data_IF_019830549095
#
_entry.id   IF_019830549095
#
_cell.length_a   1.000
_cell.length_b   1.000
_cell.length_c   1.000
_cell.angle_alpha   90.00
_cell.angle_beta   90.00
_cell.angle_gamma   90.00
#
_symmetry.space_group_name_H-M   'P 1'
#
loop_
_entity.id
_entity.type
_entity.pdbx_description
1 polymer ?
#
# COMPACT_ATOMS: atom_id res chain seq x y z
N UNK A 1 -8.31 -17.44 -43.08
CA UNK A 1 -9.79 -17.02 -41.97
C UNK A 1 -9.98 -17.74 -40.87
N UNK A 2 -10.16 -17.07 -39.56
CA UNK A 2 -10.06 -17.40 -38.48
C UNK A 2 -8.98 -18.43 -37.65
N UNK A 3 -8.62 -17.99 -36.57
CA UNK A 3 -8.77 -16.77 -35.54
C UNK A 3 -7.35 -16.75 -34.48
N UNK A 4 -6.84 -15.59 -34.81
CA UNK A 4 -6.15 -15.15 -33.67
C UNK A 4 -6.49 -15.24 -32.28
N UNK A 5 -5.77 -16.12 -30.99
CA UNK A 5 -6.29 -16.24 -30.10
C UNK A 5 -5.51 -14.78 -29.47
N UNK A 6 -6.19 -13.79 -28.81
CA UNK A 6 -5.00 -13.06 -28.41
C UNK A 6 -6.23 -13.06 -26.90
N UNK A 7 -4.90 -14.15 -26.24
CA UNK A 7 -5.34 -14.58 -25.07
C UNK A 7 -3.93 -13.22 -24.20
N UNK A 8 -4.42 -11.83 -24.18
CA UNK A 8 -4.03 -11.32 -23.10
C UNK A 8 -3.52 -11.42 -22.18
N UNK A 9 -2.34 -13.41 -22.08
CA UNK A 9 -1.70 -13.29 -20.88
C UNK A 9 -1.54 -11.92 -20.03
N UNK A 10 -2.03 -11.72 -18.77
CA UNK A 10 -1.82 -10.35 -17.94
C UNK A 10 -0.58 -11.00 -17.71
N UNK A 11 0.50 -11.08 -18.10
CA UNK A 11 1.27 -11.21 -17.44
C UNK A 11 1.62 -10.13 -16.07
N UNK A 12 1.31 -10.93 -15.69
CA UNK A 12 1.65 -10.28 -14.01
C UNK A 12 2.90 -9.83 -13.76
N UNK A 13 3.31 -8.27 -13.72
CA UNK A 13 4.73 -7.85 -14.15
C UNK A 13 5.81 -8.18 -13.21
N UNK A 14 6.70 -8.72 -13.60
CA UNK A 14 7.36 -9.36 -11.85
C UNK A 14 7.64 -8.16 -11.06
N UNK A 15 7.40 -7.97 -9.85
CA UNK A 15 7.68 -6.97 -9.01
C UNK A 15 8.38 -6.30 -9.28
N UNK A 16 9.78 -6.95 -9.39
CA UNK A 16 11.42 -5.97 -10.16
C UNK A 16 10.73 -4.81 -11.14
N UNK A 17 9.73 -4.92 -11.98
CA UNK A 17 9.58 -4.28 -13.07
C UNK A 17 8.35 -2.90 -12.65
N UNK A 18 8.02 -2.84 -11.39
CA UNK A 18 7.24 -1.92 -10.97
C UNK A 18 8.23 -0.60 -11.42
N UNK A 19 7.10 0.52 -12.42
CA UNK A 19 8.03 1.93 -12.14
C UNK A 19 8.22 2.37 -11.32
N UNK A 20 9.34 3.42 -10.81
CA UNK A 20 9.41 3.70 -10.19
C UNK A 20 9.66 3.26 -8.61
N UNK A 21 9.86 2.39 -7.99
CA UNK A 21 10.64 1.52 -7.21
C UNK A 21 12.19 1.47 -7.10
N UNK A 22 12.85 2.16 -6.18
CA UNK A 22 13.91 1.96 -5.74
C UNK A 22 14.77 0.61 -6.27
N UNK A 23 15.59 0.14 -7.19
CA UNK A 23 15.93 -1.28 -7.04
C UNK A 23 17.22 -1.75 -6.63
N UNK A 24 17.41 -2.53 -6.04
CA UNK A 24 19.08 -3.21 -6.03
C UNK A 24 19.91 -3.83 -7.07
N UNK A 25 21.27 -3.51 -6.98
CA UNK A 25 21.87 -3.86 -8.29
C UNK A 25 21.48 -5.50 -8.33
N UNK A 26 20.80 -6.05 -7.86
CA UNK A 26 20.57 -7.62 -8.54
C UNK A 26 19.07 -7.22 -8.68
N UNK A 27 18.28 -6.21 -8.62
CA UNK A 27 17.02 -5.69 -9.42
C UNK A 27 16.00 -6.19 -8.20
N UNK A 28 16.30 -6.10 -7.17
CA UNK A 28 15.27 -6.52 -6.26
C UNK A 28 14.55 -4.69 -5.42
N UNK A 29 12.95 -4.68 -4.72
CA UNK A 29 13.25 -3.39 -4.37
C UNK A 29 13.89 -3.11 -3.36
N UNK A 30 13.99 -1.98 -3.18
CA UNK A 30 14.89 -1.63 -1.84
C UNK A 30 13.96 -0.63 -0.96
N UNK A 31 13.67 -0.68 0.07
CA UNK A 31 12.82 0.02 0.62
C UNK A 31 13.80 1.17 1.56
N UNK A 32 13.20 2.66 1.75
CA UNK A 32 13.82 3.32 2.85
C UNK A 32 13.90 3.03 4.36
N UNK A 33 12.27 2.66 4.17
CA UNK A 33 11.79 1.88 6.28
C UNK A 33 10.92 0.79 5.81
N UNK A 34 11.32 0.10 6.75
CA UNK A 34 10.48 -1.14 7.00
C UNK A 34 9.21 -1.03 6.28
N UNK A 35 8.33 -0.28 6.71
CA UNK A 35 7.09 -0.47 6.49
C UNK A 35 6.94 0.08 5.45
N UNK A 36 7.39 0.42 4.27
CA UNK A 36 6.94 0.39 2.86
C UNK A 36 7.38 -1.13 1.79
N UNK A 37 8.27 -2.27 2.73
CA UNK A 37 7.86 -3.33 2.30
C UNK A 37 6.75 -4.02 3.11
N UNK A 38 6.25 -3.67 4.68
CA UNK A 38 4.99 -4.35 4.62
C UNK A 38 3.64 -3.77 3.54
N UNK A 39 3.46 -2.30 3.09
CA UNK A 39 2.37 -1.95 2.53
C UNK A 39 2.47 -2.68 1.07
N UNK A 40 4.15 -2.69 0.46
CA UNK A 40 4.33 -3.27 -0.55
C UNK A 40 3.86 -4.98 -0.53
N UNK A 41 3.98 -5.71 0.59
CA UNK A 41 3.27 -6.58 0.42
C UNK A 41 2.26 -7.01 0.25
N UNK A 42 1.48 -6.08 1.50
CA UNK A 42 0.54 -6.15 1.21
C UNK A 42 -0.57 -5.96 0.15
N UNK A 43 -0.29 -5.00 -1.10
CA UNK A 43 -0.32 -4.65 -2.20
C UNK A 43 -0.50 -5.94 -3.53
N UNK A 44 0.79 -6.47 -3.19
CA UNK A 44 0.53 -7.85 -3.83
C UNK A 44 -0.12 -9.11 -3.25
N UNK A 45 0.06 -9.34 -1.79
CA UNK A 45 -0.50 -10.44 -1.81
C UNK A 45 -2.00 -10.22 -2.01
N UNK A 46 -2.67 -9.17 -1.57
CA UNK A 46 -4.34 -8.47 -2.47
C UNK A 46 -4.44 -8.92 -3.54
N UNK A 47 -3.58 -8.45 -4.11
CA UNK A 47 -3.39 -8.41 -5.77
C UNK A 47 -3.80 -10.39 -6.47
N UNK A 48 -3.01 -11.11 -5.42
CA UNK A 48 -2.34 -12.39 -5.77
C UNK A 48 -4.08 -13.13 -5.13
N UNK A 49 -4.93 -12.42 -4.11
CA UNK A 49 -5.62 -13.02 -3.90
C UNK A 49 -6.69 -12.98 -4.69
N UNK A 50 -7.25 -11.99 -5.87
CA UNK A 50 -7.87 -11.73 -6.54
C UNK A 50 -8.40 -10.52 -6.32
N UNK A 51 -8.29 -9.83 -5.27
CA UNK A 51 -9.32 -8.87 -4.35
C UNK A 51 -9.39 -7.68 -5.39
N UNK A 52 -8.66 -7.06 -5.96
CA UNK A 52 -8.40 -6.50 -6.78
C UNK A 52 -7.39 -6.58 -7.94
N UNK A 53 -7.14 -6.14 -9.16
CA UNK A 53 -6.43 -6.21 -10.42
C UNK A 53 -5.64 -4.77 -10.20
N UNK A 54 -4.20 -5.00 -11.61
CA UNK A 54 -3.92 -4.11 -11.98
C UNK A 54 -3.87 -2.82 -12.26
N UNK A 55 -4.96 -2.64 -13.18
CA UNK A 55 -5.94 -1.71 -13.82
C UNK A 55 -6.14 -0.73 -12.75
N UNK A 56 -6.71 -1.19 -11.98
CA UNK A 56 -7.70 -1.11 -10.60
C UNK A 56 -6.73 -0.37 -9.71
N UNK A 57 -5.17 -1.11 -9.61
CA UNK A 57 -4.19 -0.89 -8.48
C UNK A 57 -3.72 0.28 -9.28
N UNK A 58 -3.34 0.74 -10.82
CA UNK A 58 -2.56 1.73 -10.89
C UNK A 58 -3.76 3.24 -11.34
N UNK A 59 -4.51 2.80 -11.33
CA UNK A 59 -5.67 3.80 -11.45
C UNK A 59 -5.93 4.38 -9.90
N UNK A 60 -6.36 3.67 -8.82
CA UNK A 60 -6.17 4.14 -7.38
C UNK A 60 -4.93 4.88 -7.33
N UNK A 61 -3.61 4.51 -7.55
CA UNK A 61 -2.19 5.23 -7.19
C UNK A 61 -1.92 6.29 -7.99
N UNK A 62 -2.33 6.32 -9.58
CA UNK A 62 -2.17 7.52 -10.15
C UNK A 62 -3.46 8.59 -9.71
N UNK A 63 -4.42 8.29 -9.37
CA UNK A 63 -5.60 9.54 -8.39
C UNK A 63 -4.63 9.91 -7.08
N UNK A 64 -3.89 9.12 -6.55
CA UNK A 64 -2.98 9.82 -5.04
C UNK A 64 -2.14 10.84 -6.00
N UNK A 65 -1.04 10.51 -6.68
CA UNK A 65 -0.37 10.85 -7.30
C UNK A 65 -0.26 12.39 -7.79
N UNK A 66 -1.84 12.71 -8.02
CA UNK A 66 -2.05 13.61 -8.83
C UNK A 66 -2.77 14.37 -8.14
N UNK A 67 -2.64 14.55 -6.92
CA UNK A 67 -3.41 15.12 -5.90
C UNK A 67 -2.38 16.40 -5.93
N UNK A 68 -3.23 17.69 -5.41
CA UNK A 68 -2.13 18.92 -5.29
C UNK A 68 -1.69 18.67 -3.82
N UNK A 69 -0.14 19.51 -3.80
CA UNK A 69 0.54 19.38 -2.35
C UNK A 69 1.52 17.83 -2.73
N UNK A 70 1.81 17.57 -3.26
CA UNK A 70 2.35 16.25 -3.41
C UNK A 70 3.98 17.23 -3.47
N UNK A 71 5.01 16.19 -2.84
CA UNK A 71 6.29 16.59 -2.40
C UNK A 71 6.87 16.23 -3.58
N UNK A 72 7.95 17.51 -4.26
CA UNK A 72 8.43 17.41 -5.51
C UNK A 72 9.48 16.70 -5.91
N UNK A 73 10.03 16.26 -4.74
CA UNK A 73 11.40 15.04 -4.61
C UNK A 73 10.21 13.44 -4.59
N UNK A 74 9.16 13.68 -3.87
CA UNK A 74 8.54 12.45 -4.20
C UNK A 74 8.81 11.17 -3.26
N UNK A 75 9.20 12.01 -1.74
CA UNK A 75 9.32 11.47 -0.38
C UNK A 75 8.19 11.07 0.13
N UNK A 76 6.71 11.77 -0.41
CA UNK A 76 6.18 10.97 -0.24
C UNK A 76 4.96 9.66 -0.87
N UNK A 77 5.92 8.70 -1.55
CA UNK A 77 5.61 8.20 -2.52
C UNK A 77 4.58 6.89 -2.09
N UNK A 78 5.51 6.42 -1.07
CA UNK A 78 5.02 5.31 -0.40
C UNK A 78 3.58 5.53 0.55
N UNK A 79 3.96 7.04 1.09
CA UNK A 79 2.39 7.46 1.18
C UNK A 79 0.93 7.62 -0.16
N UNK A 80 1.32 7.76 -0.67
CA UNK A 80 0.30 7.33 -2.20
C UNK A 80 -0.33 6.30 -2.08
N UNK A 81 1.19 5.17 -1.80
CA UNK A 81 0.42 3.82 -1.75
C UNK A 81 -0.15 3.34 -0.79
N UNK A 82 -0.15 3.68 0.75
CA UNK A 82 -1.08 3.29 1.69
C UNK A 82 -2.00 3.78 1.08
N UNK A 83 -2.45 5.18 0.79
CA UNK A 83 -3.61 5.71 0.39
C UNK A 83 -4.07 5.02 -0.62
N UNK A 84 -3.95 4.56 -1.74
CA UNK A 84 -3.90 4.18 -2.67
C UNK A 84 -4.93 2.73 -2.55
N UNK A 85 -3.59 1.61 -1.31
CA UNK A 85 -4.41 0.55 -1.03
C UNK A 85 -5.88 0.76 0.10
N UNK A 86 -5.75 1.74 1.03
CA UNK A 86 -6.75 2.13 2.29
C UNK A 86 -8.08 2.87 1.17
N UNK A 87 -7.98 3.25 0.13
CA UNK A 87 -9.29 3.75 -0.82
C UNK A 87 -9.70 2.24 -1.44
N UNK A 88 -8.82 1.53 -2.11
CA UNK A 88 -9.82 0.00 -2.90
C UNK A 88 -10.03 -0.81 -1.56
N UNK A 89 -9.49 -0.94 -0.70
CA UNK A 89 -10.18 -1.50 0.50
C UNK A 89 -11.52 -1.29 0.95
N UNK A 90 -11.65 0.07 0.99
CA UNK A 90 -12.93 1.15 1.43
C UNK A 90 -13.89 0.25 0.36
N UNK A 91 -13.65 0.60 -1.17
CA UNK A 91 -14.35 0.32 -1.66
C UNK A 91 -14.82 -1.32 -2.28
N UNK A 92 -13.83 -1.66 -1.98
CA UNK A 92 -14.32 -3.25 -1.82
C UNK A 92 -15.27 -3.45 -0.35
N UNK A 93 -15.04 -2.98 0.42
CA UNK A 93 -16.18 -3.02 1.36
C UNK A 93 -15.77 -4.37 2.64
N UNK A 94 -14.25 -4.22 2.49
CA UNK A 94 -13.43 -5.07 3.45
C UNK A 94 -13.19 -4.27 4.77
N UNK A 95 -13.15 -3.31 4.67
CA UNK A 95 -13.04 -2.14 6.23
C UNK A 95 -13.33 -1.05 5.69
N UNK A 96 -14.58 -0.38 7.24
CA UNK A 96 -15.33 0.72 6.84
C UNK A 96 -13.61 2.25 6.99
N UNK A 97 -14.13 3.20 6.51
CA UNK A 97 -12.94 4.39 6.33
C UNK A 97 -13.09 4.70 8.03
N UNK A 98 -14.11 4.47 8.70
CA UNK A 98 -14.23 4.52 10.44
C UNK A 98 -13.03 3.88 11.45
N UNK A 99 -13.06 2.18 10.78
CA UNK A 99 -12.25 1.69 11.46
C UNK A 99 -10.83 0.99 11.18
N UNK A 100 -10.50 2.00 9.86
CA UNK A 100 -8.97 2.29 9.32
C UNK A 100 -8.56 3.68 10.35
N UNK A 101 -10.20 4.83 10.31
CA UNK A 101 -9.19 5.73 11.40
C UNK A 101 -9.08 5.67 13.03
N UNK A 102 -10.00 4.48 13.15
CA UNK A 102 -10.20 4.19 14.74
C UNK A 102 -8.88 3.49 15.04
N UNK A 103 -8.97 2.31 14.38
CA UNK A 103 -7.20 1.75 14.22
C UNK A 103 -6.10 2.46 14.58
N UNK A 104 -5.80 3.71 13.24
CA UNK A 104 -4.54 4.97 13.66
C UNK A 104 -4.68 5.69 14.97
N UNK A 105 -5.83 6.37 15.30
CA UNK A 105 -5.84 6.76 16.78
C UNK A 105 -5.82 5.39 17.81
N UNK A 106 -6.24 4.70 17.80
CA UNK A 106 -5.36 3.18 18.56
C UNK A 106 -4.43 3.17 18.82
N UNK A 107 -3.64 2.85 17.80
CA UNK A 107 -2.08 2.86 17.71
C UNK A 107 -1.41 4.49 17.88
N UNK A 108 -1.95 5.52 17.43
CA UNK A 108 -1.38 6.70 17.96
C UNK A 108 -1.34 7.28 19.52
N UNK A 109 -2.74 6.61 20.23
CA UNK A 109 -2.98 6.70 21.55
C UNK A 109 -1.78 5.95 22.33
N UNK A 110 -1.50 4.24 21.99
CA UNK A 110 -0.70 3.52 22.28
C UNK A 110 0.64 3.73 22.42
N UNK A 111 1.17 4.50 21.12
CA UNK A 111 2.32 4.88 21.14
C UNK A 111 2.74 6.29 22.24
N UNK A 112 1.44 6.89 22.34
CA UNK A 112 1.61 7.85 23.32
C UNK A 112 1.82 7.33 24.61
N UNK A 113 1.05 6.28 25.18
CA UNK A 113 1.10 5.71 26.56
C UNK A 113 2.01 4.74 26.86
N UNK A 114 2.72 4.80 25.53
CA UNK A 114 4.01 3.73 25.83
C UNK A 114 5.75 4.36 26.52
N UNK A 115 5.76 4.22 27.63
CA UNK A 115 7.21 4.53 28.04
C UNK A 115 7.92 4.18 27.46
N UNK A 116 9.33 4.77 27.51
CA UNK A 116 10.64 4.98 26.73
C UNK A 116 11.21 3.68 26.73
N UNK A 117 11.76 2.91 25.37
CA UNK A 117 12.56 1.64 25.64
C UNK A 117 11.40 0.60 25.93
N UNK A 118 10.25 1.01 25.75
CA UNK A 118 9.39 -0.14 25.83
C UNK A 118 8.39 -0.43 24.63
N UNK A 119 8.04 -1.47 24.21
CA UNK A 119 7.60 -2.00 22.60
C UNK A 119 6.09 -0.95 22.71
N UNK A 120 5.95 -0.36 21.49
CA UNK A 120 4.14 0.18 21.26
C UNK A 120 3.41 -1.49 21.01
N UNK A 121 2.73 -1.63 22.05
CA UNK A 121 1.54 -2.30 21.80
C UNK A 121 0.39 -1.87 21.29
N UNK A 122 -0.72 -2.28 20.85
CA UNK A 122 -2.00 -1.82 20.58
C UNK A 122 -2.59 -2.03 22.00
N UNK A 123 -2.71 -2.71 23.02
CA UNK A 123 -2.97 -2.97 23.95
C UNK A 123 -2.33 -1.69 25.10
N UNK A 124 -1.49 -1.07 24.49
CA UNK A 124 -1.47 0.25 25.66
C UNK A 124 -2.07 1.04 25.18
N UNK A 125 -2.92 0.81 24.27
CA UNK A 125 -4.38 2.52 24.22
C UNK A 125 -4.85 2.68 25.42
N UNK A 126 -5.26 3.55 26.19
CA UNK A 126 -5.62 3.56 27.40
C UNK A 126 -7.51 3.88 27.29
N UNK A 127 -7.94 4.08 25.78
CA UNK A 127 -8.98 4.30 25.62
C UNK A 127 -9.97 2.36 24.91
N UNK A 128 -9.19 1.44 24.79
CA UNK A 128 -9.54 0.37 24.05
C UNK A 128 -10.29 -0.62 25.07
#
# INVERSE_FOLDING_TARGET
MRGRIILNEHETPPLTQSPGLPKSPEGEPVFADPWMADAFAMVVGLYEKGIFDWDEWTHALSMQLNRRGRAEDGSDYFDCWVAALSNIIVDHGIVDVDEILDLQQSWQRAAEATPHGQPIELANDPLR
#
